data_IF_973429698550
#
_entry.id   IF_973429698550
#
_cell.length_a   1.000
_cell.length_b   1.000
_cell.length_c   1.000
_cell.angle_alpha   90.00
_cell.angle_beta   90.00
_cell.angle_gamma   90.00
#
_symmetry.space_group_name_H-M   'P 1'
#
loop_
_entity.id
_entity.type
_entity.pdbx_description
1 polymer ?
#
# COMPACT_ATOMS: atom_id res chain seq x y z
N UNK A 1 32.32 16.94 17.49
CA UNK A 1 30.84 17.35 17.89
C UNK A 1 29.78 16.89 16.29
N UNK A 2 28.72 16.22 17.13
CA UNK A 2 28.04 16.16 16.17
C UNK A 2 26.82 17.35 15.47
N UNK A 3 27.00 16.87 13.97
CA UNK A 3 26.24 18.23 13.51
C UNK A 3 25.03 18.37 13.97
N UNK A 4 24.35 19.16 14.26
CA UNK A 4 23.51 20.05 14.88
C UNK A 4 22.02 19.07 14.10
N UNK A 5 22.01 18.93 12.92
CA UNK A 5 21.83 17.91 11.85
C UNK A 5 21.38 16.08 12.08
N UNK A 6 22.15 16.03 13.02
CA UNK A 6 22.15 14.49 13.53
C UNK A 6 22.08 14.33 14.74
N UNK A 7 22.11 15.85 15.55
CA UNK A 7 20.99 15.81 17.34
C UNK A 7 19.55 15.87 16.61
N UNK A 8 19.03 16.42 15.84
CA UNK A 8 17.99 16.18 14.77
C UNK A 8 17.39 14.75 14.48
N UNK A 9 17.88 14.19 14.10
CA UNK A 9 17.91 12.43 13.38
C UNK A 9 17.92 11.80 14.44
N UNK A 10 18.81 11.51 16.02
CA UNK A 10 19.22 11.04 16.88
C UNK A 10 17.79 10.89 17.42
N UNK A 11 17.25 12.43 18.12
CA UNK A 11 15.96 12.57 18.74
C UNK A 11 14.55 12.04 18.22
N UNK A 12 14.61 12.23 16.77
CA UNK A 12 13.33 11.80 16.10
C UNK A 12 13.68 10.06 16.13
N UNK A 13 14.82 9.63 16.03
CA UNK A 13 15.15 7.94 16.33
C UNK A 13 15.14 6.97 17.76
N UNK A 14 15.11 8.07 18.44
CA UNK A 14 14.88 7.98 20.21
C UNK A 14 13.75 8.04 20.65
N UNK A 15 12.20 8.53 20.04
CA UNK A 15 11.62 9.21 20.52
C UNK A 15 11.51 10.42 21.53
N UNK A 16 12.26 11.06 21.59
CA UNK A 16 12.53 11.88 22.20
C UNK A 16 12.26 13.67 21.99
N UNK A 17 10.85 13.64 22.19
CA UNK A 17 10.13 14.31 21.98
C UNK A 17 10.21 15.62 22.32
N UNK A 18 10.66 15.47 23.65
CA UNK A 18 10.94 17.10 24.31
C UNK A 18 12.41 17.47 23.82
N UNK A 19 13.41 16.70 23.56
CA UNK A 19 14.75 17.56 23.11
C UNK A 19 14.49 17.83 21.80
N UNK A 20 13.70 17.17 20.97
CA UNK A 20 13.11 17.52 20.00
C UNK A 20 12.33 18.72 19.42
N UNK A 21 11.62 18.80 20.25
CA UNK A 21 11.15 20.56 21.08
C UNK A 21 12.19 21.96 20.88
N UNK A 22 13.11 21.58 21.89
CA UNK A 22 14.01 22.41 21.82
C UNK A 22 14.89 22.64 21.10
N UNK A 23 15.44 21.34 20.37
CA UNK A 23 15.73 21.34 18.79
C UNK A 23 15.08 22.22 17.49
N UNK A 24 14.02 22.37 17.75
CA UNK A 24 13.43 23.00 16.82
C UNK A 24 13.34 24.29 17.01
N UNK A 25 13.27 24.71 18.10
CA UNK A 25 13.04 26.33 18.84
C UNK A 25 14.30 27.00 18.90
N UNK A 26 15.63 26.19 19.26
CA UNK A 26 16.90 27.03 19.15
C UNK A 26 17.50 27.03 17.16
N UNK A 27 16.56 25.92 16.60
CA UNK A 27 16.96 26.54 15.39
C UNK A 27 15.80 27.18 14.20
N UNK A 28 15.21 27.77 14.94
CA UNK A 28 13.88 28.70 14.34
C UNK A 28 13.20 27.66 13.40
N UNK A 29 12.68 26.36 13.39
CA UNK A 29 12.09 25.25 12.52
C UNK A 29 10.81 25.49 12.83
N UNK A 30 10.11 26.44 14.23
CA UNK A 30 8.65 26.31 14.09
C UNK A 30 8.31 27.19 13.01
N UNK A 31 7.57 26.73 12.07
CA UNK A 31 6.75 27.32 11.14
C UNK A 31 7.46 27.83 9.84
N UNK A 32 8.36 27.20 9.80
CA UNK A 32 9.31 27.41 8.62
C UNK A 32 8.81 26.81 7.51
N UNK A 33 8.73 26.84 6.03
CA UNK A 33 9.43 26.41 4.86
C UNK A 33 10.13 24.88 5.50
N UNK A 34 9.16 23.33 5.09
CA UNK A 34 9.90 21.95 4.76
C UNK A 34 10.80 22.10 4.39
N UNK A 35 12.43 21.70 4.39
CA UNK A 35 13.00 21.80 4.22
C UNK A 35 13.33 20.32 2.95
N UNK A 36 13.79 20.30 2.07
CA UNK A 36 13.79 19.26 1.26
C UNK A 36 15.34 18.89 0.79
N UNK A 37 16.23 19.81 1.31
CA UNK A 37 17.58 19.69 0.32
C UNK A 37 18.44 19.33 1.95
N UNK A 38 19.39 18.63 1.72
CA UNK A 38 20.47 18.43 2.64
C UNK A 38 21.13 19.90 2.85
N UNK A 39 21.31 20.29 3.48
CA UNK A 39 22.81 21.13 3.76
C UNK A 39 23.68 21.13 4.87
N UNK A 40 25.08 21.28 5.12
CA UNK A 40 25.78 20.93 5.73
C UNK A 40 25.85 21.53 6.62
N UNK A 41 24.81 22.65 6.74
CA UNK A 41 24.97 23.34 8.63
C UNK A 41 23.51 23.50 8.61
N UNK A 42 22.50 22.79 7.65
CA UNK A 42 21.08 23.41 8.24
C UNK A 42 20.43 22.53 8.79
N UNK A 43 19.22 22.55 9.31
CA UNK A 43 18.21 21.05 9.66
C UNK A 43 18.41 20.01 8.85
N UNK A 44 18.08 18.75 9.27
CA UNK A 44 18.00 18.19 8.36
C UNK A 44 16.22 18.05 7.25
N UNK A 45 16.29 17.41 6.42
CA UNK A 45 14.98 16.98 5.66
C UNK A 45 13.72 16.88 6.40
N UNK A 46 12.77 17.05 5.97
CA UNK A 46 11.18 16.89 7.20
C UNK A 46 11.04 15.01 6.38
N UNK A 47 11.53 14.89 5.26
CA UNK A 47 11.21 13.42 5.25
C UNK A 47 12.52 12.52 5.63
N UNK A 48 13.68 12.95 5.71
CA UNK A 48 14.38 12.34 6.77
C UNK A 48 14.29 12.24 8.35
N UNK A 49 13.81 13.48 8.98
CA UNK A 49 13.12 13.14 10.11
C UNK A 49 11.50 12.36 10.49
N UNK A 50 10.90 12.28 9.47
CA UNK A 50 9.57 11.51 9.36
C UNK A 50 9.54 10.15 9.17
N UNK A 51 11.31 9.86 7.66
CA UNK A 51 11.25 7.86 8.07
C UNK A 51 12.21 7.51 9.38
N UNK A 52 13.19 8.57 9.74
CA UNK A 52 13.53 8.14 11.30
C UNK A 52 12.67 7.49 12.13
N UNK A 53 11.64 8.63 12.13
CA UNK A 53 10.70 8.30 13.57
C UNK A 53 9.86 7.25 13.08
N UNK A 54 9.41 7.08 11.70
CA UNK A 54 8.81 6.08 11.20
C UNK A 54 9.33 4.48 11.35
N UNK A 55 10.63 4.56 11.10
CA UNK A 55 10.89 3.35 11.08
C UNK A 55 11.22 3.19 12.55
N UNK A 56 11.27 3.77 13.68
CA UNK A 56 10.93 3.35 14.74
C UNK A 56 9.83 3.45 15.88
N UNK A 57 8.96 3.43 14.99
CA UNK A 57 7.14 3.37 15.69
C UNK A 57 7.34 4.81 16.34
N UNK A 58 7.59 5.75 16.37
CA UNK A 58 7.56 7.32 17.15
C UNK A 58 6.40 7.84 17.02
N UNK A 59 4.95 7.50 16.75
CA UNK A 59 4.02 8.55 17.05
C UNK A 59 3.81 9.52 17.45
N UNK A 60 3.99 9.91 18.17
CA UNK A 60 4.32 11.18 18.83
C UNK A 60 5.60 12.30 18.30
N UNK A 61 6.20 12.08 17.65
CA UNK A 61 7.34 12.53 17.14
C UNK A 61 6.88 12.54 15.53
N UNK A 62 6.48 11.89 15.22
CA UNK A 62 5.61 11.96 13.44
C UNK A 62 4.65 13.06 14.15
N UNK A 63 3.67 12.93 15.09
CA UNK A 63 2.64 14.03 15.16
C UNK A 63 3.32 15.68 15.49
N UNK A 64 4.87 15.79 16.30
CA UNK A 64 5.40 16.56 16.36
C UNK A 64 6.15 16.83 15.00
N UNK A 65 6.78 16.75 14.36
CA UNK A 65 6.96 17.03 13.29
C UNK A 65 6.01 17.86 12.22
N UNK A 66 5.06 17.01 11.74
CA UNK A 66 3.85 17.66 11.27
C UNK A 66 3.37 19.15 11.20
N UNK A 67 2.85 18.54 13.22
CA UNK A 67 2.30 19.98 13.42
C UNK A 67 3.71 20.98 13.38
N UNK A 68 4.78 21.04 13.54
CA UNK A 68 6.01 22.17 13.43
C UNK A 68 5.80 22.99 11.83
N UNK A 69 5.13 21.81 10.71
CA UNK A 69 4.97 22.40 9.80
C UNK A 69 3.39 22.68 8.82
N UNK A 70 2.78 22.99 10.52
CA UNK A 70 1.33 22.81 10.33
C UNK A 70 1.18 24.21 9.27
N UNK A 71 -0.07 23.97 8.49
CA UNK A 71 -0.45 24.91 7.28
C UNK A 71 0.33 25.06 6.04
N UNK A 72 1.93 24.31 5.70
CA UNK A 72 2.19 23.87 4.92
C UNK A 72 2.30 22.76 4.49
N UNK A 73 2.56 22.65 2.99
CA UNK A 73 2.60 21.41 2.28
C UNK A 73 3.63 20.73 2.35
N UNK A 74 3.57 19.54 3.15
CA UNK A 74 4.85 18.20 2.96
C UNK A 74 4.93 17.44 2.40
N UNK A 75 5.17 17.19 0.96
CA UNK A 75 5.79 16.67 -0.10
C UNK A 75 6.67 14.95 0.73
N UNK A 76 5.38 14.00 0.81
CA UNK A 76 5.73 12.98 0.91
C UNK A 76 6.46 11.77 0.03
N UNK A 77 7.74 11.22 0.44
CA UNK A 77 8.55 11.07 -0.55
C UNK A 77 8.65 9.28 -0.41
N UNK A 78 9.01 8.89 -1.59
CA UNK A 78 9.36 7.58 -1.74
C UNK A 78 9.77 6.66 -0.57
N UNK A 79 11.01 7.55 0.50
CA UNK A 79 11.33 6.52 1.39
C UNK A 79 10.49 7.01 2.45
N UNK A 80 9.52 7.91 2.77
CA UNK A 80 8.36 7.91 3.60
C UNK A 80 7.28 6.78 3.80
N UNK A 81 7.11 5.95 2.38
CA UNK A 81 6.03 4.98 2.31
C UNK A 81 6.61 4.08 2.50
N UNK A 82 8.35 3.87 1.77
CA UNK A 82 9.02 2.30 2.22
C UNK A 82 9.14 2.57 3.26
N UNK A 83 9.43 3.35 4.39
CA UNK A 83 9.27 3.33 6.11
C UNK A 83 8.00 2.56 5.93
N UNK A 84 6.66 3.26 5.78
CA UNK A 84 5.11 2.94 6.12
C UNK A 84 5.18 1.41 5.91
N UNK A 85 5.75 0.54 4.95
CA UNK A 85 5.89 -0.36 4.56
C UNK A 85 6.26 -1.43 4.84
N UNK A 86 7.82 -1.01 5.33
CA UNK A 86 8.69 -1.77 6.15
C UNK A 86 7.93 -1.78 7.50
N UNK A 87 7.75 -0.97 7.69
CA UNK A 87 7.47 -0.61 9.71
C UNK A 87 5.80 -0.55 9.34
N UNK A 88 5.02 -1.01 9.14
CA UNK A 88 3.64 -0.56 9.46
C UNK A 88 3.12 -0.03 10.74
N UNK A 89 2.70 0.89 10.85
CA UNK A 89 2.05 1.39 11.87
C UNK A 89 0.66 2.14 11.61
N UNK A 90 -0.14 1.89 11.97
CA UNK A 90 -1.64 2.78 11.60
C UNK A 90 -1.63 3.59 12.30
N UNK A 91 -1.42 4.18 13.68
CA UNK A 91 -1.24 5.28 14.13
C UNK A 91 -0.98 6.32 13.31
N UNK A 92 0.54 5.85 13.46
CA UNK A 92 1.69 6.50 11.84
C UNK A 92 0.52 7.33 11.08
N UNK A 93 0.31 6.63 10.22
CA UNK A 93 -0.25 5.84 8.90
C UNK A 93 -1.41 7.40 9.05
N UNK A 94 -2.46 7.20 9.79
CA UNK A 94 -3.74 8.17 10.72
C UNK A 94 -2.82 9.44 10.64
N UNK A 95 -1.90 9.71 11.01
CA UNK A 95 -1.70 11.09 11.84
C UNK A 95 -0.97 11.44 10.15
N UNK A 96 -0.59 10.99 9.16
CA UNK A 96 -0.06 11.30 7.87
C UNK A 96 -1.14 11.50 7.17
N UNK A 97 -2.15 10.92 6.87
CA UNK A 97 -3.42 10.98 6.38
C UNK A 97 -4.24 11.71 6.85
N UNK A 98 -4.14 12.24 8.24
CA UNK A 98 -4.60 13.42 8.99
C UNK A 98 -4.22 14.99 8.33
N UNK A 99 -3.43 14.44 8.29
CA UNK A 99 -2.21 15.71 7.85
C UNK A 99 -2.18 16.01 5.89
N UNK A 100 -2.22 14.84 5.07
CA UNK A 100 -2.15 14.56 3.28
C UNK A 100 -2.99 13.94 3.44
N UNK A 101 -4.31 13.87 2.89
CA UNK A 101 -5.10 12.43 2.66
C UNK A 101 -4.56 11.95 1.25
N UNK A 102 -4.60 12.67 0.42
CA UNK A 102 -3.00 12.29 -0.75
C UNK A 102 -2.40 10.73 -0.82
N UNK A 103 -1.44 11.53 0.59
CA UNK A 103 -0.60 9.74 0.58
C UNK A 103 -0.97 8.50 0.22
N UNK A 104 -2.57 8.03 0.25
CA UNK A 104 -3.22 6.80 0.20
C UNK A 104 -3.41 6.76 -1.68
N UNK A 105 -2.96 7.83 -2.38
CA UNK A 105 -2.52 7.84 -3.55
C UNK A 105 -1.08 7.82 -4.12
N UNK A 106 -0.59 8.15 -3.39
CA UNK A 106 1.44 7.71 -3.73
C UNK A 106 1.21 6.57 -4.52
N UNK A 107 2.06 7.70 -5.84
CA UNK A 107 2.73 6.87 -6.83
C UNK A 107 4.41 6.66 -7.02
N UNK A 108 4.96 5.74 -7.44
CA UNK A 108 6.28 5.69 -7.73
C UNK A 108 6.36 6.47 -9.17
N UNK A 109 6.03 5.43 -10.57
CA UNK A 109 6.04 5.86 -11.81
C UNK A 109 5.13 5.87 -13.03
N UNK A 110 4.59 6.75 -12.57
CA UNK A 110 3.58 6.68 -14.18
C UNK A 110 2.33 6.21 -13.48
N UNK A 111 2.04 5.91 -12.92
CA UNK A 111 0.25 5.09 -12.24
C UNK A 111 0.45 4.04 -12.22
N UNK A 112 1.29 2.93 -12.65
CA UNK A 112 1.52 1.30 -12.41
C UNK A 112 1.89 1.31 -10.94
N UNK A 113 2.62 1.43 -10.42
CA UNK A 113 3.09 1.36 -8.84
C UNK A 113 2.55 2.03 -7.87
N UNK A 114 1.69 1.94 -6.83
CA UNK A 114 0.70 2.45 -5.79
C UNK A 114 0.70 2.27 -4.69
N UNK A 115 0.60 3.15 -3.69
CA UNK A 115 1.24 2.56 -2.36
C UNK A 115 0.41 1.26 -2.17
N UNK A 116 -0.84 1.10 -2.54
CA UNK A 116 -1.77 -0.24 -2.14
C UNK A 116 -0.91 -1.64 -3.21
N UNK A 117 -0.23 -1.07 -4.17
CA UNK A 117 0.20 -2.27 -4.97
C UNK A 117 1.01 -3.04 -4.57
N UNK A 118 2.28 -1.54 -4.05
CA UNK A 118 3.57 -2.14 -3.18
C UNK A 118 3.09 -3.00 -1.99
N UNK A 119 2.23 -2.47 -1.13
CA UNK A 119 1.25 -2.90 -0.38
C UNK A 119 1.15 -4.38 -0.24
N UNK A 120 0.79 -5.04 -1.66
CA UNK A 120 0.25 -6.22 -1.80
C UNK A 120 1.38 -6.87 -2.19
N UNK A 121 2.28 -6.81 -2.91
CA UNK A 121 3.80 -7.25 -2.55
C UNK A 121 4.20 -7.78 -1.25
N UNK A 122 3.76 -7.15 -0.13
CA UNK A 122 4.64 -7.38 1.23
C UNK A 122 3.80 -9.07 1.57
N UNK A 123 4.55 -9.37 2.88
CA UNK A 123 4.50 -10.21 2.92
C UNK A 123 3.04 -10.27 4.16
N UNK A 124 1.91 -11.46 3.71
CA UNK A 124 0.61 -10.81 4.69
C UNK A 124 -0.04 -11.08 5.78
N UNK A 125 1.56 -11.76 6.79
CA UNK A 125 1.23 -11.59 8.40
C UNK A 125 1.90 -10.26 8.84
N UNK A 126 2.86 -9.53 7.83
CA UNK A 126 3.10 -8.52 8.45
C UNK A 126 2.00 -6.67 7.86
N UNK A 127 1.46 -6.93 6.66
CA UNK A 127 1.26 -5.81 6.07
C UNK A 127 -0.66 -6.15 5.77
N UNK A 128 -0.87 -7.10 6.40
CA UNK A 128 -2.59 -7.26 6.61
C UNK A 128 -3.34 -5.93 6.95
N UNK A 129 -3.06 -5.87 7.88
CA UNK A 129 -3.55 -4.44 8.64
C UNK A 129 -3.57 -3.03 8.03
N UNK A 130 -2.47 -2.39 7.31
CA UNK A 130 -2.31 -1.51 6.32
C UNK A 130 -3.10 -1.54 4.95
N UNK A 131 -2.83 -2.87 4.60
CA UNK A 131 -3.84 -3.07 3.27
C UNK A 131 -5.54 -2.96 3.71
N UNK A 132 -5.58 -3.74 4.57
CA UNK A 132 -7.42 -3.03 4.92
C UNK A 132 -7.59 -1.42 5.45
N UNK A 133 -6.96 -1.22 5.99
CA UNK A 133 -6.46 0.51 6.50
C UNK A 133 -6.60 1.16 4.78
N UNK A 134 -5.60 0.79 4.08
CA UNK A 134 -6.17 1.44 2.91
C UNK A 134 -6.87 1.51 1.52
N UNK A 135 -7.57 0.03 1.89
CA UNK A 135 -9.01 -0.18 1.41
C UNK A 135 -9.71 0.73 2.04
N UNK A 136 -9.89 0.77 3.21
CA UNK A 136 -11.06 1.79 4.18
C UNK A 136 -10.98 2.73 3.67
N UNK A 137 -9.51 3.48 3.41
CA UNK A 137 -9.47 4.84 2.96
C UNK A 137 -9.52 5.48 1.23
N UNK A 138 -10.25 4.80 0.63
CA UNK A 138 -9.92 4.79 -0.77
C UNK A 138 -8.91 4.89 -1.69
N UNK A 139 -7.65 3.93 -1.01
CA UNK A 139 -6.75 3.94 -1.82
C UNK A 139 -7.18 3.36 -3.39
N UNK A 140 -6.11 3.62 -4.87
CA UNK A 140 -6.54 2.89 -5.90
C UNK A 140 -6.58 2.20 -6.18
N UNK A 141 -7.89 1.14 -5.56
CA UNK A 141 -7.82 -0.27 -6.17
C UNK A 141 -7.65 -0.48 -7.87
N UNK A 142 -7.56 0.31 -8.69
CA UNK A 142 -7.25 -0.11 -9.78
C UNK A 142 -5.92 0.06 -10.43
N UNK A 143 -5.15 0.67 -9.64
CA UNK A 143 -3.32 0.71 -9.86
C UNK A 143 -3.46 1.32 -10.70
N UNK A 144 -3.99 2.44 -11.44
CA UNK A 144 -3.76 3.30 -12.27
C UNK A 144 -4.64 3.03 -13.60
N UNK A 145 -3.91 3.04 -14.55
CA UNK A 145 -4.05 2.67 -15.80
C UNK A 145 -4.05 0.99 -16.25
N UNK A 146 -4.38 0.21 -15.28
CA UNK A 146 -4.22 -0.95 -15.80
C UNK A 146 -4.85 -1.96 -14.22
N UNK A 147 -6.07 -2.53 -13.95
CA UNK A 147 -6.45 -2.97 -13.31
C UNK A 147 -5.41 -3.87 -12.44
N UNK A 148 -4.81 -3.77 -11.92
CA UNK A 148 -3.65 -4.65 -11.19
C UNK A 148 -3.32 -5.20 -10.10
N UNK A 149 -4.17 -4.02 -8.98
CA UNK A 149 -4.51 -4.14 -7.41
C UNK A 149 -4.83 -5.77 -7.36
N UNK A 150 -5.55 -6.06 -7.23
CA UNK A 150 -6.03 -7.70 -7.60
C UNK A 150 -4.97 -8.75 -8.22
N UNK A 151 -4.39 -8.76 -9.27
CA UNK A 151 -3.71 -8.85 -9.26
C UNK A 151 -2.32 -9.33 -8.06
N UNK A 152 -1.44 -7.99 -8.25
CA UNK A 152 -0.51 -7.72 -6.89
C UNK A 152 -1.23 -8.66 -5.88
N UNK A 153 -1.79 -8.33 -5.42
CA UNK A 153 -3.18 -9.21 -4.00
C UNK A 153 -2.89 -10.82 -4.31
N UNK A 154 -2.87 -11.14 -5.34
CA UNK A 154 -3.24 -12.57 -5.71
C UNK A 154 -1.53 -13.22 -5.58
N UNK A 155 -0.65 -12.60 -6.07
CA UNK A 155 0.67 -13.15 -6.45
C UNK A 155 1.08 -12.91 -5.54
N UNK A 156 0.89 -11.64 -4.46
CA UNK A 156 1.94 -11.74 -3.02
C UNK A 156 1.05 -12.41 -2.16
N UNK A 157 0.38 -13.46 -2.34
CA UNK A 157 0.13 -14.31 -1.15
C UNK A 157 -0.86 -13.83 -0.39
N UNK A 158 -1.99 -12.74 -0.50
CA UNK A 158 -2.07 -11.54 0.42
C UNK A 158 -3.71 -12.49 0.78
N UNK A 159 -4.24 -12.25 1.98
CA UNK A 159 -5.43 -13.44 2.32
C UNK A 159 -6.82 -12.90 1.50
N UNK A 160 -7.67 -14.21 1.74
CA UNK A 160 -8.52 -14.12 0.88
C UNK A 160 -9.95 -12.78 1.65
N UNK A 161 -10.08 -12.36 3.06
CA UNK A 161 -10.55 -10.99 3.47
C UNK A 161 -9.57 -10.11 2.75
N UNK A 162 -8.56 -9.78 2.90
CA UNK A 162 -7.83 -8.35 2.31
C UNK A 162 -8.75 -8.59 0.78
N UNK A 163 -8.32 -9.19 0.01
CA UNK A 163 -8.98 -9.63 -1.53
C UNK A 163 -10.58 -9.67 -1.73
N UNK A 164 -11.48 -9.96 -0.91
CA UNK A 164 -12.91 -9.59 -0.49
C UNK A 164 -12.83 -8.05 -0.29
N UNK A 165 -12.34 -7.54 0.74
CA UNK A 165 -12.11 -6.16 1.25
C UNK A 165 -12.72 -5.21 0.13
N UNK A 166 -10.98 -5.55 -1.34
CA UNK A 166 -11.07 -4.67 -2.30
C UNK A 166 -11.88 -5.09 -3.22
N UNK A 167 -12.37 -6.29 -3.52
CA UNK A 167 -13.74 -6.54 -4.52
C UNK A 167 -14.99 -5.61 -3.89
N UNK A 168 -15.36 -5.65 -3.04
CA UNK A 168 -16.52 -5.14 -2.26
C UNK A 168 -16.58 -3.42 -2.07
N UNK A 169 -15.14 -3.32 -2.07
CA UNK A 169 -14.45 -1.61 -2.14
C UNK A 169 -14.94 -1.75 -3.56
N UNK A 170 -15.01 -2.10 -4.72
CA UNK A 170 -15.45 -1.87 -5.92
C UNK A 170 -13.76 -2.25 -7.04
N UNK A 171 -12.84 -2.53 -6.62
CA UNK A 171 -11.51 -3.28 -7.14
C UNK A 171 -12.20 -4.34 -8.22
N UNK A 172 -12.07 -3.90 -9.69
CA UNK A 172 -12.72 -4.82 -10.65
C UNK A 172 -12.05 -6.07 -10.67
N UNK A 173 -12.73 -6.91 -10.94
CA UNK A 173 -12.67 -8.32 -11.35
C UNK A 173 -12.25 -8.26 -12.79
N UNK A 174 -11.10 -8.83 -13.43
CA UNK A 174 -10.71 -8.83 -14.54
C UNK A 174 -10.52 -9.99 -14.92
N UNK A 175 -10.29 -10.65 -16.16
CA UNK A 175 -9.98 -12.36 -16.59
C UNK A 175 -8.44 -12.49 -15.94
N UNK A 176 -7.98 -11.07 -16.42
CA UNK A 176 -6.16 -10.92 -15.67
C UNK A 176 -6.67 -11.36 -14.13
N UNK A 177 -6.78 -10.84 -13.30
CA UNK A 177 -6.91 -11.30 -11.98
C UNK A 177 -7.74 -12.94 -11.65
N UNK A 178 -8.55 -13.14 -12.43
CA UNK A 178 -8.92 -14.79 -12.56
C UNK A 178 -7.94 -16.04 -12.73
N UNK A 179 -7.14 -15.29 -13.97
CA UNK A 179 -5.92 -16.13 -14.56
C UNK A 179 -4.76 -15.94 -13.03
N UNK A 180 -4.47 -14.87 -12.70
CA UNK A 180 -3.82 -15.27 -11.48
C UNK A 180 -4.42 -16.19 -10.32
N UNK A 181 -5.07 -15.91 -10.29
CA UNK A 181 -6.17 -16.91 -9.12
C UNK A 181 -5.75 -17.92 -9.64
N UNK A 182 -6.42 -18.51 -10.79
CA UNK A 182 -5.82 -19.89 -10.97
C UNK A 182 -4.48 -20.21 -10.91
N UNK A 183 -3.47 -19.62 -11.45
CA UNK A 183 -2.20 -19.86 -11.86
C UNK A 183 -1.07 -19.94 -10.26
N UNK A 184 -1.77 -19.56 -9.48
CA UNK A 184 -1.53 -19.36 -8.12
C UNK A 184 -2.29 -20.69 -7.45
N UNK A 185 -3.32 -21.23 -8.16
CA UNK A 185 -4.19 -22.24 -7.38
C UNK A 185 -4.69 -21.89 -6.10
N UNK A 186 -4.90 -21.01 -5.88
CA UNK A 186 -6.32 -19.94 -5.00
C UNK A 186 -6.87 -20.16 -5.43
N UNK A 187 -7.59 -21.56 -4.95
CA UNK A 187 -8.70 -22.17 -4.94
C UNK A 187 -10.21 -20.98 -4.03
N UNK A 188 -10.09 -20.38 -3.01
CA UNK A 188 -10.23 -19.25 -2.45
C UNK A 188 -10.88 -18.35 -3.00
N UNK A 189 -10.37 -17.81 -4.02
CA UNK A 189 -9.97 -16.73 -4.12
C UNK A 189 -10.99 -16.86 -6.01
N UNK A 190 -10.62 -18.13 -6.73
CA UNK A 190 -11.15 -18.51 -7.61
C UNK A 190 -12.74 -18.36 -7.30
N UNK A 191 -13.07 -19.49 -6.25
CA UNK A 191 -14.54 -19.13 -5.40
C UNK A 191 -15.17 -18.05 -5.24
N UNK A 192 -14.61 -17.02 -4.78
CA UNK A 192 -14.98 -15.86 -4.51
C UNK A 192 -15.24 -14.68 -6.03
N UNK A 193 -14.41 -14.73 -6.66
CA UNK A 193 -14.95 -14.34 -8.21
C UNK A 193 -15.82 -15.04 -8.32
N UNK A 194 -16.05 -16.37 -8.79
CA UNK A 194 -17.32 -16.93 -9.22
C UNK A 194 -18.55 -16.46 -8.84
N UNK A 195 -18.64 -16.27 -7.48
CA UNK A 195 -19.66 -15.98 -6.39
C UNK A 195 -20.06 -14.70 -6.36
N UNK A 196 -19.08 -14.30 -6.78
CA UNK A 196 -19.41 -12.06 -7.04
C UNK A 196 -19.92 -12.52 -8.36
N UNK A 197 -19.89 -13.57 -9.29
CA UNK A 197 -20.68 -13.13 -10.73
C UNK A 197 -19.67 -13.16 -11.55
N UNK A 198 -18.93 -13.34 -11.89
CA UNK A 198 -17.95 -13.09 -12.46
C UNK A 198 -18.29 -13.80 -14.23
N UNK A 199 -18.30 -12.39 -14.94
CA UNK A 199 -18.50 -13.52 -16.16
C UNK A 199 -17.34 -13.41 -17.34
N UNK A 200 -17.60 -14.62 -18.39
CA UNK A 200 -16.16 -14.22 -19.42
C UNK A 200 -16.79 -14.24 -21.04
N UNK A 201 -16.27 -14.38 -21.72
CA UNK A 201 -16.55 -14.89 -23.27
C UNK A 201 -15.96 -15.87 -23.39
N UNK A 202 -16.53 -16.02 -24.44
CA UNK A 202 -15.81 -17.86 -25.33
C UNK A 202 -14.49 -17.97 -25.16
N UNK A 203 -13.67 -16.92 -25.49
CA UNK A 203 -12.14 -17.29 -25.70
C UNK A 203 -11.28 -17.10 -24.74
N UNK A 204 -11.82 -15.96 -23.59
CA UNK A 204 -11.05 -16.12 -22.18
C UNK A 204 -11.67 -17.23 -20.92
N UNK A 205 -13.11 -17.56 -21.54
CA UNK A 205 -13.38 -19.39 -20.75
C UNK A 205 -12.50 -20.26 -21.10
N UNK A 206 -11.87 -20.69 -22.97
CA UNK A 206 -11.09 -21.28 -23.41
C UNK A 206 -9.87 -21.12 -22.96
N UNK A 207 -9.15 -20.01 -22.87
CA UNK A 207 -8.13 -19.62 -22.08
C UNK A 207 -7.55 -19.47 -20.85
N UNK A 208 -8.89 -19.69 -19.41
CA UNK A 208 -8.60 -19.40 -18.12
C UNK A 208 -8.70 -21.84 -17.94
N UNK A 209 -9.34 -22.30 -19.32
CA UNK A 209 -9.74 -23.72 -18.92
C UNK A 209 -7.96 -23.80 -19.22
N UNK A 210 -7.58 -23.54 -20.28
CA UNK A 210 -5.85 -23.96 -20.42
C UNK A 210 -5.25 -23.84 -19.32
N UNK A 211 -5.17 -22.50 -18.46
CA UNK A 211 -4.00 -22.23 -17.96
C UNK A 211 -4.70 -22.88 -17.04
N UNK A 212 -5.74 -23.17 -16.34
CA UNK A 212 -6.02 -24.49 -14.95
C UNK A 212 -5.55 -25.72 -15.33
N UNK A 213 -5.60 -25.97 -17.03
CA UNK A 213 -4.88 -27.28 -16.95
C UNK A 213 -3.55 -27.56 -16.75
N UNK A 214 -2.93 -26.73 -16.78
CA UNK A 214 -1.28 -26.27 -16.63
C UNK A 214 -1.01 -26.57 -15.11
N UNK A 215 -1.87 -26.24 -14.31
CA UNK A 215 -1.67 -26.49 -12.81
C UNK A 215 -1.47 -27.55 -12.38
N UNK A 216 -1.76 -28.79 -13.26
CA UNK A 216 -1.82 -29.66 -13.21
C UNK A 216 -2.91 -30.37 -11.86
N UNK A 217 -3.52 -29.20 -10.86
CA UNK A 217 -4.30 -29.44 -10.20
C UNK A 217 -5.48 -29.51 -10.09
N UNK A 218 -6.19 -31.03 -9.74
CA UNK A 218 -7.74 -31.65 -10.18
C UNK A 218 -8.43 -30.64 -9.61
N UNK A 219 -8.31 -30.17 -8.16
CA UNK A 219 -9.74 -29.43 -7.95
C UNK A 219 -9.59 -27.93 -8.39
N UNK A 220 -8.69 -27.25 -9.31
CA UNK A 220 -8.64 -26.19 -9.99
C UNK A 220 -9.42 -26.48 -11.27
N UNK A 221 -8.57 -27.09 -11.89
CA UNK A 221 -9.61 -28.00 -12.78
C UNK A 221 -10.42 -28.07 -13.15
N UNK A 222 -11.38 -29.01 -11.96
CA UNK A 222 -12.68 -29.12 -11.86
C UNK A 222 -13.75 -28.17 -11.67
N UNK A 223 -13.54 -27.07 -10.71
CA UNK A 223 -14.39 -25.79 -10.96
C UNK A 223 -14.06 -25.20 -11.81
N UNK A 224 -12.63 -24.35 -12.64
CA UNK A 224 -12.87 -23.57 -13.68
C UNK A 224 -13.41 -24.12 -14.51
N UNK A 225 -13.05 -25.20 -15.34
CA UNK A 225 -14.49 -26.35 -16.23
C UNK A 225 -15.80 -26.35 -15.80
N UNK A 226 -16.13 -26.66 -14.37
CA UNK A 226 -17.21 -26.48 -14.04
C UNK A 226 -17.94 -25.25 -14.18
N UNK A 227 -17.56 -23.65 -13.76
CA UNK A 227 -17.65 -22.52 -13.77
C UNK A 227 -17.90 -21.70 -15.27
N UNK A 228 -16.58 -22.44 -15.98
CA UNK A 228 -17.04 -22.04 -17.99
C UNK A 228 -18.00 -22.65 -18.71
N UNK A 229 -18.42 -23.95 -18.00
CA UNK A 229 -19.58 -24.73 -18.92
C UNK A 229 -20.80 -24.22 -18.69
N UNK A 230 -21.17 -23.25 -17.83
CA UNK A 230 -22.34 -22.71 -17.41
C UNK A 230 -22.78 -21.65 -18.58
N UNK A 231 -24.13 -21.57 -18.64
CA UNK A 231 -24.46 -20.60 -19.49
C UNK A 231 -24.74 -19.06 -18.94
N UNK A 232 -24.93 -19.44 -17.92
CA UNK A 232 -24.99 -17.54 -17.21
C UNK A 232 -23.22 -17.35 -17.22
N UNK A 233 -22.34 -17.59 -17.40
CA UNK A 233 -21.20 -17.69 -17.36
C UNK A 233 -20.72 -16.84 -18.30
N UNK A 234 -20.69 -17.60 -19.76
CA UNK A 234 -20.36 -17.15 -21.06
C UNK A 234 -21.14 -16.09 -21.80
N UNK A 235 -20.65 -14.63 -21.50
CA UNK A 235 -21.54 -13.50 -22.86
C UNK A 235 -21.04 -13.75 -24.11
N UNK A 236 -22.02 -13.83 -24.92
CA UNK A 236 -22.29 -14.32 -26.58
C UNK A 236 -21.39 -12.79 -26.95
#
# INVERSE_FOLDING_TARGET
MTSQSQEILDACTQGDVAALQQLFEANNIRNSDPVYRDSASGPPTVNSMLVAAITNDHVSVVSLILQTYSGRKVQFTRETIEALLHHPNLDILQNLYDYDPYIVSFEWDGHTETFVTKACEQPPEKITSLLLWLVEHDADLEGGHFPRTLCNAILGGQTLGVIEAMVNKGARISTLAMRQAVVCERIDVVKLFIGKGMKVDADDAAYLRNEAEQTQNEEVVEIVKGWTSQRNCVVS
#
